data_IF_846382746330
#
_entry.id   IF_846382746330
#
_cell.length_a   1.000
_cell.length_b   1.000
_cell.length_c   1.000
_cell.angle_alpha   90.00
_cell.angle_beta   90.00
_cell.angle_gamma   90.00
#
_symmetry.space_group_name_H-M   'P 1'
#
loop_
_entity.id
_entity.type
_entity.pdbx_description
1 polymer ?
#
# COMPACT_ATOMS: atom_id res chain seq x y z
N UNK A 1 29.59 -17.78 34.23
CA UNK A 1 30.65 -17.81 32.62
C UNK A 1 28.67 -18.60 32.11
N UNK A 2 28.31 -17.16 30.94
CA UNK A 2 29.06 -17.01 29.83
C UNK A 2 29.16 -17.82 29.20
N UNK A 3 28.06 -18.18 27.56
CA UNK A 3 27.81 -16.92 26.69
C UNK A 3 26.87 -17.42 25.74
N UNK A 4 26.19 -16.84 25.25
CA UNK A 4 24.90 -17.00 24.30
C UNK A 4 25.97 -17.46 22.93
N UNK A 5 25.13 -17.59 22.19
CA UNK A 5 23.55 -17.35 20.93
C UNK A 5 23.31 -18.26 19.90
N UNK A 6 22.34 -18.68 19.34
CA UNK A 6 21.09 -17.96 18.64
C UNK A 6 20.51 -18.35 17.64
N UNK A 7 19.07 -18.47 17.89
CA UNK A 7 18.40 -19.14 16.76
C UNK A 7 16.87 -19.57 17.14
N UNK A 8 16.49 -17.69 18.10
CA UNK A 8 14.70 -18.02 17.48
C UNK A 8 14.07 -17.09 16.23
N UNK A 9 13.78 -17.81 15.46
CA UNK A 9 12.94 -17.27 14.39
C UNK A 9 11.62 -16.41 15.14
N UNK A 10 11.71 -15.37 15.16
CA UNK A 10 10.55 -14.33 15.27
C UNK A 10 9.68 -14.32 14.46
N UNK A 11 8.81 -15.52 14.63
CA UNK A 11 7.74 -15.25 13.75
C UNK A 11 7.12 -13.95 14.54
N UNK A 12 6.23 -12.64 13.79
CA UNK A 12 5.76 -11.62 13.30
C UNK A 12 4.45 -11.86 14.05
N UNK A 13 4.24 -10.86 15.27
CA UNK A 13 2.95 -11.45 15.69
C UNK A 13 2.52 -9.99 15.56
N UNK A 14 1.33 -10.07 14.98
CA UNK A 14 0.52 -8.55 14.65
C UNK A 14 -0.02 -8.87 15.78
N UNK A 15 0.17 -7.29 16.57
CA UNK A 15 -0.55 -7.43 17.70
C UNK A 15 -1.32 -6.13 16.98
N UNK A 16 -3.23 -6.91 17.76
CA UNK A 16 -4.58 -6.37 16.70
C UNK A 16 -4.76 -5.83 18.55
N UNK A 17 -4.77 -4.81 19.26
CA UNK A 17 -5.45 -4.16 20.25
C UNK A 17 -6.84 -3.78 20.19
N UNK A 18 -7.56 -4.26 19.91
CA UNK A 18 -9.51 -4.27 19.79
C UNK A 18 -9.73 -2.88 21.76
N UNK A 19 -9.53 -1.62 21.39
CA UNK A 19 -9.66 -1.11 22.53
C UNK A 19 -12.20 -1.06 21.95
N UNK A 20 -12.94 -1.84 22.90
CA UNK A 20 -14.15 -1.74 23.32
C UNK A 20 -14.56 -1.06 23.54
N UNK A 21 -15.55 0.13 22.86
CA UNK A 21 -16.46 1.18 23.50
C UNK A 21 -17.71 1.16 22.87
N UNK A 22 -18.59 0.36 24.06
CA UNK A 22 -20.25 -0.16 23.90
C UNK A 22 -20.80 1.80 23.68
N UNK A 23 -21.51 1.86 22.69
CA UNK A 23 -22.78 2.19 22.46
C UNK A 23 -23.19 2.27 21.01
N UNK A 24 -24.77 1.68 20.91
CA UNK A 24 -25.14 1.31 19.64
C UNK A 24 -25.25 2.44 18.33
N UNK A 25 -25.10 1.94 17.23
CA UNK A 25 -25.98 2.27 15.92
C UNK A 25 -26.13 1.63 15.20
N UNK A 26 -25.97 1.04 14.02
CA UNK A 26 -26.15 0.37 13.02
C UNK A 26 -24.77 -0.75 12.60
N UNK A 27 -25.28 -1.34 12.42
CA UNK A 27 -24.43 -2.74 11.68
C UNK A 27 -24.92 -2.80 10.42
N UNK A 28 -23.85 -1.93 10.02
CA UNK A 28 -23.28 -2.26 8.72
C UNK A 28 -22.24 -3.35 8.86
N UNK A 29 -22.61 -4.74 7.88
CA UNK A 29 -21.49 -5.49 7.99
C UNK A 29 -20.00 -4.84 7.26
N UNK A 30 -18.90 -4.42 8.39
CA UNK A 30 -17.91 -3.74 8.54
C UNK A 30 -17.16 -5.10 7.89
N UNK A 31 -16.87 -5.46 6.32
CA UNK A 31 -16.45 -6.31 5.83
C UNK A 31 -15.03 -5.65 6.48
N UNK A 32 -14.42 -6.48 7.32
CA UNK A 32 -12.78 -5.70 7.90
C UNK A 32 -12.25 -5.99 6.75
N UNK A 33 -11.57 -4.64 6.39
CA UNK A 33 -10.24 -4.80 5.34
C UNK A 33 -9.57 -5.77 5.88
N UNK A 34 -9.00 -6.15 5.08
CA UNK A 34 -8.42 -7.44 5.12
C UNK A 34 -6.52 -7.03 5.03
N UNK A 35 -6.72 -5.90 5.29
CA UNK A 35 -5.45 -4.99 5.11
C UNK A 35 -5.34 -4.36 6.40
N UNK A 36 -5.89 -3.46 6.87
CA UNK A 36 -6.31 -2.91 7.99
C UNK A 36 -7.04 -1.79 7.77
N UNK A 37 -6.45 -0.49 8.64
CA UNK A 37 -7.24 0.94 8.24
C UNK A 37 -6.90 1.12 6.94
N UNK A 38 -7.53 1.63 5.71
CA UNK A 38 -7.30 2.18 4.85
C UNK A 38 -6.87 3.24 5.10
N UNK A 39 -5.31 4.38 4.83
CA UNK A 39 -5.16 5.54 4.70
C UNK A 39 -6.36 5.79 4.14
N UNK A 40 -7.52 6.87 4.81
CA UNK A 40 -8.23 8.02 4.13
C UNK A 40 -7.99 8.01 2.44
N UNK A 41 -8.57 7.88 1.50
CA UNK A 41 -7.99 8.10 0.18
C UNK A 41 -7.79 10.05 -0.13
N UNK A 42 -6.92 10.42 0.41
CA UNK A 42 -6.70 12.01 0.31
C UNK A 42 -5.73 12.40 -0.85
N UNK A 43 -6.74 13.53 -1.68
CA UNK A 43 -6.33 13.92 -3.20
C UNK A 43 -4.73 14.38 -3.04
N UNK A 44 -4.24 14.49 -1.70
CA UNK A 44 -2.97 15.31 -1.23
C UNK A 44 -1.94 14.22 -2.36
N UNK A 45 -2.35 12.94 -1.69
CA UNK A 45 -1.49 11.97 -2.06
C UNK A 45 -1.67 11.37 -3.66
N UNK A 46 -2.70 11.40 -4.59
CA UNK A 46 -2.83 11.43 -5.49
C UNK A 46 -1.23 12.21 -6.39
N UNK A 47 -1.18 10.57 -7.24
CA UNK A 47 0.64 10.34 -7.66
C UNK A 47 0.03 10.38 -9.23
N UNK A 48 -1.24 9.75 -10.02
CA UNK A 48 -1.64 9.39 -11.36
C UNK A 48 -2.98 9.29 -11.19
N UNK A 49 -3.77 10.39 -12.28
CA UNK A 49 -5.30 10.13 -12.97
C UNK A 49 -5.21 9.27 -14.22
N UNK A 50 -5.96 7.68 -14.03
CA UNK A 50 -5.72 7.18 -15.31
C UNK A 50 -6.95 7.14 -16.31
N UNK A 51 -7.16 7.70 -16.73
CA UNK A 51 -8.30 7.59 -17.59
C UNK A 51 -8.47 6.49 -18.17
N UNK A 52 -9.89 5.96 -18.65
CA UNK A 52 -9.87 4.88 -19.23
C UNK A 52 -10.72 5.46 -21.13
N UNK A 53 -10.85 3.91 -21.84
CA UNK A 53 -11.19 4.66 -23.49
C UNK A 53 -12.18 5.45 -23.82
N UNK A 54 -13.35 5.96 -22.51
CA UNK A 54 -14.33 6.28 -22.88
C UNK A 54 -13.84 7.87 -21.81
N UNK A 55 -13.03 8.15 -21.41
CA UNK A 55 -12.92 9.12 -20.07
C UNK A 55 -13.62 8.77 -19.17
N UNK A 56 -15.27 8.61 -18.70
CA UNK A 56 -16.50 8.36 -18.62
C UNK A 56 -15.82 7.71 -16.93
N UNK A 57 -14.64 6.26 -16.96
CA UNK A 57 -14.03 5.83 -15.90
C UNK A 57 -12.78 6.22 -15.66
N UNK A 58 -12.17 5.90 -14.59
CA UNK A 58 -10.82 6.43 -14.23
C UNK A 58 -10.27 5.66 -13.10
N UNK A 59 -9.07 5.41 -13.02
CA UNK A 59 -8.19 5.00 -12.07
C UNK A 59 -7.89 5.74 -11.26
N UNK A 60 -7.59 5.96 -9.76
CA UNK A 60 -6.97 7.37 -9.06
C UNK A 60 -5.59 6.29 -8.34
N UNK A 61 -4.53 6.42 -8.78
CA UNK A 61 -3.31 6.14 -8.28
C UNK A 61 -2.94 7.25 -7.05
N UNK A 62 -2.81 6.37 -5.62
CA UNK A 62 -2.26 7.21 -4.65
C UNK A 62 -0.60 6.52 -3.59
N UNK A 63 0.26 7.69 -3.43
CA UNK A 63 1.14 6.98 -2.14
C UNK A 63 0.95 7.34 -1.33
N UNK A 64 1.61 6.98 -0.23
CA UNK A 64 1.37 6.95 1.40
C UNK A 64 3.04 6.47 1.69
N UNK A 65 3.73 7.15 2.49
CA UNK A 65 4.79 7.11 3.26
C UNK A 65 4.36 5.68 4.16
N UNK A 66 5.21 4.53 3.76
CA UNK A 66 5.12 3.24 4.98
C UNK A 66 4.90 3.42 6.22
N UNK A 67 4.07 3.35 7.16
CA UNK A 67 4.31 3.56 8.80
C UNK A 67 4.54 2.25 9.11
N UNK A 68 5.28 1.81 10.24
CA UNK A 68 5.60 0.89 11.24
C UNK A 68 5.45 1.61 12.10
N UNK A 69 5.65 0.88 13.59
CA UNK A 69 5.25 0.88 14.60
C UNK A 69 6.12 1.52 15.01
N UNK A 70 7.64 1.81 14.76
CA UNK A 70 8.60 3.00 15.15
C UNK A 70 8.71 4.51 14.28
N UNK A 71 7.40 4.36 13.22
CA UNK A 71 7.20 5.10 12.10
C UNK A 71 7.78 5.59 11.08
N UNK A 72 7.91 5.64 10.41
CA UNK A 72 7.67 5.93 8.57
C UNK A 72 9.28 4.98 8.26
N UNK A 73 8.57 4.52 7.07
CA UNK A 73 9.92 3.60 6.78
C UNK A 73 10.96 4.57 5.25
N UNK A 74 11.89 5.16 5.73
CA UNK A 74 12.15 6.01 4.50
C UNK A 74 12.57 5.09 3.23
N UNK A 75 11.63 5.74 2.18
CA UNK A 75 12.36 5.50 0.74
C UNK A 75 11.02 4.09 0.32
N UNK A 76 10.01 3.57 1.22
CA UNK A 76 9.22 3.20 1.36
C UNK A 76 7.79 3.08 1.25
N UNK A 77 6.87 3.20 -0.10
CA UNK A 77 5.59 3.83 -0.06
C UNK A 77 4.61 2.68 -0.06
N UNK A 78 3.60 2.70 0.15
CA UNK A 78 1.96 2.20 -0.04
C UNK A 78 1.51 2.63 -1.22
N UNK A 79 1.32 1.63 -2.41
CA UNK A 79 0.93 2.76 -3.73
C UNK A 79 -0.48 1.71 -3.90
N UNK A 80 -1.96 2.62 -3.65
CA UNK A 80 -3.63 2.65 -3.76
C UNK A 80 -3.98 2.47 -5.25
N UNK A 81 -4.34 1.62 -5.65
CA UNK A 81 -5.40 2.07 -7.02
C UNK A 81 -6.70 1.83 -6.17
N UNK A 82 -7.57 3.27 -6.52
CA UNK A 82 -9.07 3.20 -6.54
C UNK A 82 -9.73 3.77 -8.13
N UNK A 83 -10.95 2.69 -7.87
CA UNK A 83 -11.12 2.99 -9.64
C UNK A 83 -11.94 1.92 -10.37
N UNK A 84 -12.06 1.87 -11.23
CA UNK A 84 -13.00 0.85 -12.28
C UNK A 84 -12.33 -0.60 -12.38
N UNK A 85 -11.15 -0.42 -12.83
CA UNK A 85 -10.62 -1.59 -12.71
C UNK A 85 -10.32 -2.60 -11.00
N UNK A 86 -11.36 -1.63 -10.14
CA UNK A 86 -10.66 -2.45 -8.88
C UNK A 86 -9.49 -2.14 -8.16
N UNK A 87 -9.89 -1.94 -6.49
CA UNK A 87 -9.08 -2.20 -6.28
C UNK A 87 -7.85 -2.63 -5.79
N UNK A 88 -6.84 -2.13 -5.94
CA UNK A 88 -5.61 -2.37 -5.63
C UNK A 88 -4.12 -2.10 -4.73
N UNK A 89 -3.65 -2.95 -3.85
CA UNK A 89 -1.95 -2.49 -3.39
C UNK A 89 -0.55 -2.82 -3.36
N UNK A 90 0.12 -2.03 -3.10
CA UNK A 90 1.50 -2.41 -3.26
C UNK A 90 2.61 -1.85 -2.65
N UNK A 91 3.28 -2.40 -2.80
CA UNK A 91 4.82 -1.36 -1.76
C UNK A 91 5.96 -1.26 -3.04
N UNK A 92 6.07 0.21 -3.03
CA UNK A 92 6.64 1.03 -3.93
C UNK A 92 8.26 1.03 -2.75
N UNK A 93 9.41 1.01 -3.11
CA UNK A 93 10.78 1.39 -2.79
C UNK A 93 11.08 1.89 -3.66
N UNK A 94 11.77 3.57 -3.22
CA UNK A 94 12.21 4.81 -3.97
C UNK A 94 13.70 4.88 -3.79
N UNK A 95 14.80 4.63 -4.58
CA UNK A 95 16.03 5.37 -4.21
C UNK A 95 15.99 6.59 -4.71
N UNK A 96 15.85 7.45 -4.03
CA UNK A 96 16.09 8.84 -4.55
C UNK A 96 17.53 9.28 -5.09
N UNK A 97 18.75 8.58 -4.71
CA UNK A 97 19.99 8.97 -5.08
C UNK A 97 20.49 8.20 -6.58
N UNK A 98 19.45 7.02 -6.91
CA UNK A 98 19.62 6.39 -8.44
C UNK A 98 18.63 6.96 -9.16
N UNK A 99 18.10 7.73 -7.88
CA UNK A 99 16.50 7.96 -9.37
C UNK A 99 15.77 6.92 -9.80
N UNK A 100 15.79 6.23 -9.09
CA UNK A 100 15.19 4.27 -9.55
C UNK A 100 13.99 4.11 -8.32
N UNK A 101 13.57 3.25 -8.80
CA UNK A 101 12.18 2.67 -7.95
C UNK A 101 11.59 1.13 -8.21
N UNK A 102 11.33 0.49 -7.55
CA UNK A 102 11.27 -0.94 -7.53
C UNK A 102 10.02 -1.49 -6.19
N UNK A 103 9.47 -2.62 -7.27
CA UNK A 103 7.64 -2.54 -6.66
C UNK A 103 8.09 -3.88 -5.83
N UNK A 104 7.64 -4.08 -5.08
CA UNK A 104 7.88 -5.15 -3.41
C UNK A 104 6.32 -5.52 -3.13
N UNK A 105 5.96 -6.91 -3.69
CA UNK A 105 4.87 -7.27 -3.64
C UNK A 105 3.58 -6.31 -3.95
N UNK A 106 2.50 -6.99 -4.41
CA UNK A 106 1.40 -6.65 -4.81
C UNK A 106 -0.05 -7.80 -4.57
N UNK A 107 -0.79 -6.96 -4.52
CA UNK A 107 -2.32 -7.31 -3.55
C UNK A 107 -3.55 -6.99 -4.78
N UNK A 108 -4.21 -7.90 -5.10
CA UNK A 108 -5.10 -7.16 -5.54
C UNK A 108 -6.20 -7.42 -5.05
N UNK A 109 -7.21 -6.15 -4.03
CA UNK A 109 -8.26 -5.89 -3.11
C UNK A 109 -9.73 -7.13 -4.04
N UNK A 110 -9.76 -8.29 -3.25
CA UNK A 110 -10.73 -9.38 -4.21
C UNK A 110 -10.30 -10.87 -5.00
N UNK A 111 -9.19 -10.90 -5.25
CA UNK A 111 -9.07 -12.05 -5.77
C UNK A 111 -7.17 -11.92 -5.29
N UNK A 112 -7.02 -13.09 -4.77
CA UNK A 112 -5.61 -13.14 -4.15
C UNK A 112 -4.19 -12.50 -4.14
N UNK A 113 -3.13 -13.11 -4.10
CA UNK A 113 -2.03 -12.76 -3.95
C UNK A 113 -1.68 -12.71 -5.52
N UNK A 114 -1.49 -11.83 -6.26
CA UNK A 114 -1.11 -11.62 -7.63
C UNK A 114 0.85 -12.09 -7.67
N UNK A 115 0.82 -12.41 -8.61
CA UNK A 115 2.67 -12.57 -9.38
C UNK A 115 3.22 -11.11 -9.22
N UNK A 116 4.41 -10.43 -9.50
CA UNK A 116 5.40 -9.54 -9.90
C UNK A 116 4.99 -9.24 -11.15
N UNK A 117 5.08 -10.23 -12.25
CA UNK A 117 5.09 -9.75 -13.29
C UNK A 117 3.75 -9.70 -14.11
N UNK A 118 2.54 -10.21 -13.18
CA UNK A 118 1.32 -9.76 -13.38
C UNK A 118 0.91 -8.40 -12.23
N UNK A 119 1.36 -8.19 -11.50
CA UNK A 119 1.48 -7.19 -10.91
C UNK A 119 2.23 -5.61 -12.36
N UNK A 120 3.00 -5.79 -12.52
CA UNK A 120 4.09 -4.58 -13.34
C UNK A 120 3.47 -4.43 -14.54
N UNK A 121 2.44 -5.21 -14.98
CA UNK A 121 1.64 -5.13 -16.57
C UNK A 121 0.43 -4.53 -15.89
N UNK A 122 -0.34 -4.06 -14.87
CA UNK A 122 -1.29 -4.03 -14.17
C UNK A 122 -0.99 -2.37 -13.71
N UNK A 123 0.00 -2.15 -13.96
CA UNK A 123 0.66 -0.50 -13.16
C UNK A 123 0.91 0.22 -14.59
N UNK A 124 0.44 1.39 -14.71
CA UNK A 124 1.02 2.47 -15.32
C UNK A 124 2.69 2.88 -14.88
N UNK A 125 3.30 3.17 -15.97
CA UNK A 125 4.56 3.27 -15.51
C UNK A 125 5.06 4.73 -15.09
N UNK A 126 3.93 5.86 -15.11
CA UNK A 126 3.84 6.74 -14.76
C UNK A 126 3.26 7.11 -13.46
N UNK A 127 2.83 5.63 -12.87
CA UNK A 127 2.59 5.57 -11.01
C UNK A 127 3.86 5.78 -10.41
N UNK A 128 5.45 5.04 -11.00
CA UNK A 128 6.29 5.03 -10.27
C UNK A 128 6.78 6.26 -10.49
N UNK A 129 6.91 7.01 -11.86
CA UNK A 129 7.50 7.98 -11.88
C UNK A 129 7.25 9.24 -11.41
N UNK A 130 6.06 9.29 -11.30
CA UNK A 130 5.31 10.68 -10.37
C UNK A 130 5.78 10.13 -9.33
N UNK A 131 5.68 9.08 -8.48
CA UNK A 131 6.30 8.90 -7.24
C UNK A 131 7.53 9.17 -6.90
N UNK A 132 8.45 9.23 -7.98
CA UNK A 132 9.79 9.20 -7.99
C UNK A 132 9.81 10.75 -8.19
N UNK A 133 9.07 11.73 -9.04
CA UNK A 133 9.13 13.02 -9.00
C UNK A 133 8.65 13.46 -7.55
N UNK A 134 8.17 13.27 -6.74
CA UNK A 134 7.33 13.84 -6.08
C UNK A 134 7.78 13.38 -4.44
N UNK A 135 8.65 12.22 -4.70
CA UNK A 135 9.04 12.07 -3.12
C UNK A 135 10.22 12.18 -3.42
N UNK A 136 11.16 12.74 -4.47
CA UNK A 136 12.47 12.58 -4.49
C UNK A 136 12.87 13.85 -5.51
N UNK A 137 12.64 14.86 -4.67
CA UNK A 137 13.02 16.17 -4.97
C UNK A 137 14.78 16.67 -5.73
#
# INVERSE_FOLDING_TARGET
MGITVGGASKLLAIVLLVLGGAAGSAQSHAQTDPLGDRPALDPDHLIFHEPMEDGIFSDNWYAYQLEEEDGPVAGLYVVVRDGKSGDFSASLSLDCANRSSTWEWGVLYGSELVGQDYFEQQVPPQVAQNALARYCP
#
